data_IF_422549690378
#
_entry.id   IF_422549690378
#
_cell.length_a   1.000
_cell.length_b   1.000
_cell.length_c   1.000
_cell.angle_alpha   90.00
_cell.angle_beta   90.00
_cell.angle_gamma   90.00
#
_symmetry.space_group_name_H-M   'P 1'
#
loop_
_entity.id
_entity.type
_entity.pdbx_description
1 polymer ?
#
# COMPACT_ATOMS: atom_id res chain seq x y z
N UNK A 1 -14.78 -33.03 -41.72
CA UNK A 1 -14.73 -31.42 -40.78
C UNK A 1 -15.13 -31.80 -39.60
N UNK A 2 -14.30 -31.59 -38.69
CA UNK A 2 -14.33 -31.81 -37.33
C UNK A 2 -13.84 -30.41 -36.31
N UNK A 3 -15.05 -29.30 -36.39
CA UNK A 3 -14.66 -28.11 -36.03
C UNK A 3 -14.35 -28.57 -33.91
N UNK A 4 -12.91 -28.05 -34.46
CA UNK A 4 -12.33 -28.02 -33.11
C UNK A 4 -12.54 -26.66 -32.40
N UNK A 5 -13.51 -26.77 -31.38
CA UNK A 5 -13.40 -25.69 -30.52
C UNK A 5 -12.51 -25.77 -29.10
N UNK A 6 -11.41 -25.34 -29.53
CA UNK A 6 -10.70 -24.89 -28.38
C UNK A 6 -11.37 -23.80 -27.27
N UNK A 7 -11.66 -24.31 -26.05
CA UNK A 7 -12.36 -23.39 -25.43
C UNK A 7 -11.57 -22.29 -24.94
N UNK A 8 -11.87 -21.07 -25.08
CA UNK A 8 -10.90 -19.55 -24.65
C UNK A 8 -10.47 -20.02 -23.18
N UNK A 9 -9.45 -20.34 -23.26
CA UNK A 9 -8.75 -19.93 -21.76
C UNK A 9 -8.69 -18.49 -21.78
N UNK A 10 -9.91 -18.14 -20.68
CA UNK A 10 -10.21 -17.01 -19.97
C UNK A 10 -9.01 -16.66 -19.43
N UNK A 11 -8.07 -15.69 -19.83
CA UNK A 11 -6.68 -15.23 -19.41
C UNK A 11 -7.19 -15.07 -17.65
N UNK A 12 -7.09 -15.42 -16.92
CA UNK A 12 -7.18 -14.69 -15.57
C UNK A 12 -5.88 -13.59 -15.27
N UNK A 13 -6.77 -12.46 -15.61
CA UNK A 13 -6.24 -10.85 -15.23
C UNK A 13 -5.91 -11.42 -14.25
N UNK A 14 -4.70 -11.61 -13.80
CA UNK A 14 -4.44 -11.13 -12.41
C UNK A 14 -4.37 -9.73 -11.83
N UNK A 15 -5.44 -9.56 -11.35
CA UNK A 15 -5.35 -7.52 -11.20
C UNK A 15 -3.84 -7.17 -10.87
N UNK A 16 -3.27 -6.45 -11.10
CA UNK A 16 -2.19 -6.14 -11.32
C UNK A 16 -1.96 -5.40 -10.16
N UNK A 17 -1.03 -4.77 -9.32
CA UNK A 17 -1.42 -4.96 -7.52
C UNK A 17 0.14 -3.52 -7.84
N UNK A 18 0.16 -2.32 -7.58
CA UNK A 18 0.57 -1.37 -6.90
C UNK A 18 1.06 -1.28 -5.28
N UNK A 19 2.31 -1.42 -4.72
CA UNK A 19 2.64 -1.51 -3.32
C UNK A 19 3.43 -0.12 -3.04
N UNK A 20 3.12 -0.05 -1.56
CA UNK A 20 3.78 1.22 -0.96
C UNK A 20 3.67 0.56 0.39
N UNK A 21 5.15 0.84 0.61
CA UNK A 21 5.63 0.08 2.50
C UNK A 21 5.92 1.54 2.72
N UNK A 22 5.39 1.77 4.26
CA UNK A 22 5.35 2.79 4.77
C UNK A 22 6.10 1.95 6.19
N UNK A 23 7.89 2.88 6.76
CA UNK A 23 7.46 2.90 7.86
C UNK A 23 7.20 3.60 9.12
N UNK A 24 6.42 2.87 9.95
CA UNK A 24 5.71 3.85 10.99
C UNK A 24 6.72 3.44 12.15
N UNK A 25 7.34 4.87 13.16
CA UNK A 25 7.13 4.92 14.06
C UNK A 25 6.22 6.18 14.84
N UNK A 26 5.58 5.50 15.58
CA UNK A 26 4.03 5.66 16.60
C UNK A 26 4.97 7.10 17.46
N UNK A 27 6.15 7.39 17.64
CA UNK A 27 7.00 8.36 18.62
C UNK A 27 6.94 9.46 17.62
N UNK A 28 6.31 9.76 16.62
CA UNK A 28 6.35 10.96 15.85
C UNK A 28 6.69 11.08 14.37
N UNK A 29 7.32 9.60 13.82
CA UNK A 29 8.13 9.74 12.40
C UNK A 29 7.36 8.43 11.64
N UNK A 30 6.79 9.04 10.69
CA UNK A 30 6.34 7.35 9.44
C UNK A 30 7.21 8.63 7.97
N UNK A 31 7.07 7.05 7.27
CA UNK A 31 8.55 7.56 5.90
C UNK A 31 8.31 6.58 4.95
N UNK A 32 8.04 6.81 3.79
CA UNK A 32 7.71 6.54 2.59
C UNK A 32 8.27 7.16 1.30
N UNK A 33 8.84 6.51 0.34
CA UNK A 33 8.88 6.44 -0.51
C UNK A 33 9.79 7.81 -0.58
N UNK A 34 11.06 7.90 0.37
CA UNK A 34 11.88 8.96 0.42
C UNK A 34 10.94 10.22 1.16
N UNK A 35 10.10 10.75 1.39
CA UNK A 35 8.96 11.05 2.09
C UNK A 35 8.87 10.68 3.78
N UNK A 36 9.23 12.02 4.74
CA UNK A 36 9.13 11.93 5.69
C UNK A 36 7.71 12.39 6.09
N UNK A 37 6.37 12.45 7.17
CA UNK A 37 5.58 12.80 7.82
C UNK A 37 5.51 12.72 9.41
N UNK A 38 6.00 13.85 9.66
CA UNK A 38 6.30 13.96 10.87
C UNK A 38 5.02 14.57 11.87
N UNK A 39 5.13 13.43 13.35
CA UNK A 39 4.03 14.14 14.33
C UNK A 39 4.05 15.75 14.65
N UNK A 40 3.07 16.54 14.55
CA UNK A 40 3.05 17.79 15.28
C UNK A 40 2.87 17.69 16.60
N UNK A 41 3.42 19.12 17.41
CA UNK A 41 3.26 19.27 18.66
C UNK A 41 2.14 19.07 19.36
N UNK A 42 2.15 18.26 20.46
CA UNK A 42 0.82 18.24 21.47
C UNK A 42 -0.22 17.31 20.52
N UNK A 43 0.14 16.49 19.64
CA UNK A 43 -0.68 15.58 18.48
C UNK A 43 -0.32 14.08 19.37
N UNK A 44 -1.29 13.33 19.63
CA UNK A 44 -1.56 12.19 19.88
C UNK A 44 -1.09 11.54 18.85
N UNK A 45 -0.43 9.84 19.48
CA UNK A 45 0.00 9.27 18.83
C UNK A 45 -0.88 8.57 17.89
N UNK A 46 -1.84 7.80 18.48
CA UNK A 46 -3.38 7.83 17.54
C UNK A 46 -3.66 8.31 16.65
N UNK A 47 -3.58 9.52 17.05
CA UNK A 47 -4.03 10.68 15.98
C UNK A 47 -3.92 11.02 14.35
N UNK A 48 -2.00 11.12 14.83
CA UNK A 48 -0.77 10.97 14.11
C UNK A 48 -1.09 9.60 13.32
N UNK A 49 -1.27 8.66 13.27
CA UNK A 49 -0.74 7.41 12.67
C UNK A 49 -2.37 7.48 11.40
N UNK A 50 -3.33 8.03 12.33
CA UNK A 50 -4.37 8.10 11.55
C UNK A 50 -4.76 9.10 10.44
N UNK A 51 -4.42 10.19 10.60
CA UNK A 51 -3.62 11.36 10.04
C UNK A 51 -2.84 10.77 8.67
N UNK A 52 -2.12 10.11 8.94
CA UNK A 52 -1.48 9.72 7.73
C UNK A 52 -2.07 8.23 7.12
N UNK A 53 -3.07 7.83 7.44
CA UNK A 53 -3.63 6.18 6.68
C UNK A 53 -4.41 6.77 5.96
N UNK A 54 -5.74 8.41 6.96
CA UNK A 54 -6.32 8.47 6.14
C UNK A 54 -6.42 9.37 4.69
N UNK A 55 -4.99 9.95 4.50
CA UNK A 55 -4.58 10.54 3.52
C UNK A 55 -4.06 9.61 2.61
N UNK A 56 -4.07 7.93 2.61
CA UNK A 56 -3.55 6.97 1.77
C UNK A 56 -4.72 6.67 1.11
N UNK A 57 -5.81 6.55 2.89
CA UNK A 57 -7.23 6.02 2.08
C UNK A 57 -7.45 6.90 0.92
N UNK A 58 -7.68 7.80 1.16
CA UNK A 58 -7.93 8.95 0.19
C UNK A 58 -7.61 9.06 -1.47
N UNK A 59 -6.45 8.50 -1.33
CA UNK A 59 -5.41 8.13 -2.14
C UNK A 59 -5.51 6.50 -3.23
N UNK A 60 -6.39 6.07 -2.61
CA UNK A 60 -7.07 4.49 -3.00
C UNK A 60 -6.30 3.84 -2.34
N UNK A 61 -4.87 3.51 -1.37
CA UNK A 61 -4.26 2.63 -1.08
C UNK A 61 -5.01 2.03 0.13
N UNK A 62 -5.19 0.60 0.17
CA UNK A 62 -5.29 -0.32 1.39
C UNK A 62 -4.32 -0.69 1.80
N UNK A 63 -4.65 -0.87 3.23
CA UNK A 63 -3.68 -1.92 3.93
C UNK A 63 -4.06 -3.41 4.02
N UNK A 64 -2.54 -4.05 3.44
CA UNK A 64 -2.24 -5.26 3.19
C UNK A 64 -1.64 -5.90 4.53
N UNK A 65 -1.29 -5.45 4.95
CA UNK A 65 -0.38 -6.39 6.15
C UNK A 65 0.39 -5.15 6.89
N UNK A 66 1.11 -5.51 8.22
CA UNK A 66 1.38 -5.01 9.25
C UNK A 66 2.66 -5.97 9.25
N UNK A 67 3.76 -5.27 9.28
CA UNK A 67 5.04 -6.18 9.81
C UNK A 67 5.74 -5.89 11.26
N UNK A 68 5.46 -5.84 12.77
CA UNK A 68 5.90 -5.50 13.69
C UNK A 68 7.63 -5.73 13.63
N UNK A 69 8.17 -4.48 14.19
CA UNK A 69 9.70 -4.10 14.30
C UNK A 69 9.88 -4.59 15.49
N UNK A 70 11.65 -5.08 15.75
CA UNK A 70 12.32 -5.74 16.94
C UNK A 70 12.28 -4.41 18.52
N UNK A 71 12.28 -2.94 17.61
CA UNK A 71 12.08 -1.66 18.61
C UNK A 71 10.52 -1.66 18.56
N UNK A 72 10.51 -1.54 20.00
CA UNK A 72 8.65 -1.11 20.35
C UNK A 72 8.28 0.15 19.93
N UNK A 73 7.23 -0.03 19.58
CA UNK A 73 6.62 1.17 18.83
C UNK A 73 6.75 1.34 17.30
N UNK A 74 7.23 0.50 16.92
CA UNK A 74 7.59 0.22 15.58
C UNK A 74 7.30 -0.77 14.73
N UNK A 75 7.05 -0.38 13.21
CA UNK A 75 6.21 -1.17 12.23
C UNK A 75 6.42 -0.67 10.51
N UNK A 76 6.42 -1.47 9.63
CA UNK A 76 5.97 -1.38 8.48
C UNK A 76 4.40 -1.63 8.18
N UNK A 77 3.59 -1.14 7.51
CA UNK A 77 2.68 -0.73 7.00
C UNK A 77 2.54 -1.27 5.66
N UNK A 78 2.33 -2.27 4.84
CA UNK A 78 2.21 -2.58 3.85
C UNK A 78 1.21 -2.53 3.00
N UNK A 79 1.15 -1.51 2.36
CA UNK A 79 -0.29 -1.24 1.96
C UNK A 79 -0.38 -1.17 -0.22
N UNK A 80 -1.25 -1.43 -0.43
CA UNK A 80 -1.66 -2.22 -1.64
C UNK A 80 -2.73 -1.15 -2.48
N UNK A 81 -2.67 -1.15 -4.00
CA UNK A 81 -3.88 -0.50 -4.91
C UNK A 81 -4.18 -1.26 -6.05
N UNK A 82 -4.95 -1.67 -6.73
CA UNK A 82 -4.67 -1.79 -7.97
C UNK A 82 -3.86 -0.84 -8.94
N UNK A 83 -3.26 -1.96 -9.82
CA UNK A 83 -2.35 -0.99 -10.28
C UNK A 83 -2.89 -0.37 -11.35
N UNK A 84 -2.70 0.82 -11.55
CA UNK A 84 -3.30 1.82 -13.15
C UNK A 84 -2.70 0.84 -14.65
N UNK A 85 -3.87 0.69 -15.37
CA UNK A 85 -3.06 -0.32 -16.28
C UNK A 85 -2.75 0.72 -17.37
N UNK A 86 -1.13 0.92 -17.69
CA UNK A 86 -0.28 1.61 -18.63
C UNK A 86 0.79 1.59 -18.57
N UNK A 87 1.48 0.88 -18.03
CA UNK A 87 3.18 0.97 -18.60
C UNK A 87 3.24 0.31 -19.59
N UNK A 88 3.04 0.94 -20.60
CA UNK A 88 3.34 0.64 -21.99
C UNK A 88 4.85 0.61 -22.39
N UNK A 89 5.67 -0.58 -21.91
CA UNK A 89 6.79 -0.88 -22.38
C UNK A 89 7.31 -0.41 -23.20
N UNK A 90 8.04 0.56 -23.74
CA UNK A 90 8.98 1.57 -24.74
C UNK A 90 10.01 0.60 -25.08
#
# INVERSE_FOLDING_TARGET
MVLRRFAAKEAITLAAWEYKIAYVDFRGRISSEGVEFIRQQGEHRTSFATRYLSTLGQDGWELAAVHPLIRTESSYFILKRPATEAKKEG
#
